data_IF_003221468380
#
_entry.id   IF_003221468380
#
_cell.length_a   1.000
_cell.length_b   1.000
_cell.length_c   1.000
_cell.angle_alpha   90.00
_cell.angle_beta   90.00
_cell.angle_gamma   90.00
#
_symmetry.space_group_name_H-M   'P 1'
#
loop_
_entity.id
_entity.type
_entity.pdbx_description
1 polymer ?
#
# COMPACT_ATOMS: atom_id res chain seq x y z
N UNK A 1 7.97 -12.01 12.04
CA UNK A 1 7.99 -11.99 11.40
C UNK A 1 8.78 -13.93 11.19
N UNK A 2 7.30 -14.63 10.64
CA UNK A 2 7.58 -15.88 10.67
C UNK A 2 8.37 -16.32 9.29
N UNK A 3 9.30 -16.85 9.06
CA UNK A 3 9.93 -17.06 7.91
C UNK A 3 8.96 -18.64 7.04
N UNK A 4 8.85 -19.80 7.97
CA UNK A 4 8.24 -20.72 7.91
C UNK A 4 6.56 -20.69 6.97
N UNK A 5 6.05 -19.34 7.56
CA UNK A 5 4.33 -18.81 6.73
C UNK A 5 4.79 -17.87 5.57
N UNK A 6 5.71 -17.31 5.81
CA UNK A 6 5.74 -16.52 4.36
C UNK A 6 6.38 -17.60 3.41
N UNK A 7 7.60 -18.37 3.26
CA UNK A 7 7.99 -19.06 2.22
C UNK A 7 7.07 -20.45 2.20
N UNK A 8 6.13 -20.96 3.28
CA UNK A 8 5.10 -21.94 2.48
C UNK A 8 3.74 -20.85 1.72
N UNK A 9 3.42 -19.70 2.26
CA UNK A 9 2.04 -19.20 1.15
C UNK A 9 2.60 -18.74 -0.17
N UNK A 10 4.08 -18.29 0.56
CA UNK A 10 4.61 -17.66 -1.59
C UNK A 10 5.04 -19.19 -2.40
N UNK A 11 5.78 -20.17 -1.77
CA UNK A 11 5.63 -21.78 -2.53
C UNK A 11 3.76 -21.98 -3.22
N UNK A 12 3.23 -21.77 -2.53
CA UNK A 12 1.59 -21.92 -2.66
C UNK A 12 1.01 -21.11 -3.69
N UNK A 13 1.15 -20.08 -3.76
CA UNK A 13 1.00 -18.81 -4.39
C UNK A 13 1.61 -18.86 -5.74
N UNK A 14 2.64 -19.63 -5.85
CA UNK A 14 3.54 -19.60 -6.91
C UNK A 14 3.34 -20.69 -7.80
N UNK A 15 2.78 -22.21 -6.91
CA UNK A 15 2.88 -23.30 -7.78
C UNK A 15 1.04 -22.71 -8.51
N UNK A 16 -0.14 -21.86 -8.28
CA UNK A 16 -0.87 -21.43 -8.99
C UNK A 16 -0.62 -20.36 -10.10
N UNK A 17 0.12 -19.06 -9.53
CA UNK A 17 0.80 -18.57 -10.41
C UNK A 17 2.27 -18.67 -10.59
N UNK A 18 2.36 -19.31 -11.67
CA UNK A 18 4.23 -19.16 -11.61
C UNK A 18 4.74 -17.51 -12.33
N UNK A 19 6.02 -17.70 -11.68
CA UNK A 19 6.23 -16.18 -11.97
C UNK A 19 6.21 -15.50 -10.50
N UNK A 20 5.35 -15.28 -9.68
CA UNK A 20 4.86 -14.69 -8.07
C UNK A 20 6.15 -14.95 -7.62
N UNK A 21 6.82 -15.81 -7.37
CA UNK A 21 7.62 -15.71 -6.43
C UNK A 21 9.10 -14.85 -7.11
N UNK A 22 9.30 -15.06 -8.09
CA UNK A 22 9.94 -14.01 -9.14
C UNK A 22 10.41 -12.77 -8.52
N UNK A 23 8.54 -11.99 -8.97
CA UNK A 23 8.50 -10.93 -8.70
C UNK A 23 8.59 -10.65 -7.13
N UNK A 24 7.63 -11.16 -6.28
CA UNK A 24 7.66 -10.97 -4.75
C UNK A 24 9.51 -11.05 -4.39
N UNK A 25 10.72 -11.80 -4.79
CA UNK A 25 11.82 -11.64 -4.92
C UNK A 25 12.54 -10.58 -5.39
N UNK A 26 11.97 -9.84 -6.38
CA UNK A 26 12.62 -8.57 -6.73
C UNK A 26 12.48 -7.42 -5.51
N UNK A 27 10.98 -7.34 -5.66
CA UNK A 27 10.24 -6.60 -4.35
C UNK A 27 10.84 -6.39 -3.31
N UNK A 28 11.54 -7.43 -2.76
CA UNK A 28 12.38 -7.90 -1.13
C UNK A 28 13.86 -7.64 -1.63
N UNK A 29 14.32 -7.67 -2.43
CA UNK A 29 15.37 -7.17 -3.07
C UNK A 29 16.34 -5.54 -2.99
N UNK A 30 16.58 -5.54 -1.85
CA UNK A 30 17.55 -4.06 -1.49
C UNK A 30 18.02 -3.68 -2.94
N UNK A 31 17.68 -2.55 -3.42
CA UNK A 31 18.57 -1.80 -4.33
C UNK A 31 18.99 -2.05 -5.45
N UNK A 32 17.53 -3.20 -6.16
CA UNK A 32 17.02 -3.45 -7.48
C UNK A 32 15.83 -3.26 -7.85
N UNK A 33 15.35 -2.73 -8.30
CA UNK A 33 14.19 -2.80 -9.78
C UNK A 33 12.75 -1.64 -8.81
N UNK A 34 12.17 -2.39 -8.59
CA UNK A 34 11.08 -1.56 -8.06
C UNK A 34 10.84 -2.10 -6.37
N UNK A 35 11.14 -1.09 -5.37
CA UNK A 35 10.98 -1.37 -4.00
C UNK A 35 9.87 -1.19 -3.09
N UNK A 36 8.91 -1.88 -2.18
CA UNK A 36 7.97 -1.40 -1.24
C UNK A 36 8.56 0.20 -0.62
N UNK A 37 7.86 1.05 -0.72
CA UNK A 37 7.96 2.99 0.18
C UNK A 37 7.00 2.70 1.00
N UNK A 38 7.13 2.98 2.28
CA UNK A 38 6.00 3.65 3.44
C UNK A 38 6.77 5.41 2.83
N UNK A 39 5.45 6.08 2.11
CA UNK A 39 5.30 7.52 2.26
C UNK A 39 4.97 8.17 3.03
N UNK A 40 4.98 9.11 4.52
CA UNK A 40 4.31 9.72 5.11
C UNK A 40 4.74 11.63 4.88
N UNK A 41 5.73 11.72 3.90
CA UNK A 41 5.95 12.96 3.59
C UNK A 41 4.92 14.37 2.81
N UNK A 42 5.03 15.66 2.58
CA UNK A 42 3.85 16.24 2.34
C UNK A 42 3.23 15.23 0.82
N UNK A 43 2.14 15.44 0.94
CA UNK A 43 1.21 14.64 -0.28
C UNK A 43 0.91 15.96 -1.23
N UNK A 44 0.43 15.47 -2.32
CA UNK A 44 0.65 16.80 -3.33
C UNK A 44 -1.33 16.97 -3.59
N UNK A 45 -0.94 18.36 -3.77
CA UNK A 45 -2.80 18.54 -3.86
C UNK A 45 -3.21 17.78 -4.85
N UNK A 46 -2.49 17.16 -5.54
CA UNK A 46 -3.17 15.91 -7.04
C UNK A 46 -3.88 15.05 -6.35
N UNK A 47 -2.68 14.54 -5.17
CA UNK A 47 -3.37 13.70 -4.48
C UNK A 47 -4.76 13.50 -3.54
N UNK A 48 -4.24 14.89 -2.59
CA UNK A 48 -5.48 15.24 -1.73
C UNK A 48 -6.64 15.27 -1.81
N UNK A 49 -7.34 14.80 -1.20
CA UNK A 49 -9.11 14.94 -1.88
C UNK A 49 -9.39 13.73 -2.61
N UNK A 50 -8.75 13.05 -3.21
CA UNK A 50 -8.87 11.98 -4.43
C UNK A 50 -9.04 10.61 -3.67
N UNK A 51 -9.95 9.83 -4.18
CA UNK A 51 -10.86 8.45 -4.01
C UNK A 51 -8.98 7.76 -4.40
N UNK A 52 -9.18 6.51 -3.55
CA UNK A 52 -8.14 5.75 -3.95
C UNK A 52 -7.84 4.96 -5.29
N UNK A 53 -8.89 4.75 -6.25
CA UNK A 53 -8.79 4.55 -7.58
C UNK A 53 -7.93 5.93 -8.55
N UNK A 54 -8.69 7.12 -8.06
CA UNK A 54 -8.33 8.25 -8.91
C UNK A 54 -6.79 8.42 -8.24
N UNK A 55 -6.22 8.43 -7.34
CA UNK A 55 -4.80 8.40 -6.96
C UNK A 55 -4.17 7.28 -7.54
N UNK A 56 -4.60 6.37 -7.71
CA UNK A 56 -3.95 4.91 -8.38
C UNK A 56 -3.66 6.02 -9.69
N UNK A 57 -4.69 6.21 -10.58
CA UNK A 57 -3.90 6.68 -11.84
C UNK A 57 -3.20 7.57 -12.10
N UNK A 58 -3.24 8.34 -10.79
CA UNK A 58 -2.69 9.70 -11.38
C UNK A 58 -1.10 9.36 -10.69
N UNK A 59 -0.68 7.98 -9.88
CA UNK A 59 0.28 8.04 -9.68
C UNK A 59 1.01 6.33 -11.03
N UNK A 60 0.56 5.89 -11.53
CA UNK A 60 0.25 4.83 -12.72
C UNK A 60 1.16 5.97 -13.48
N UNK A 61 0.65 7.43 -13.86
CA UNK A 61 0.94 8.09 -15.17
C UNK A 61 2.77 8.21 -14.77
N UNK A 62 3.17 7.87 -13.31
CA UNK A 62 4.69 8.37 -12.90
C UNK A 62 5.48 6.80 -12.54
N UNK A 63 4.41 5.84 -12.88
CA UNK A 63 5.03 4.65 -13.26
C UNK A 63 5.36 4.00 -11.50
N UNK A 64 4.26 4.65 -10.68
CA UNK A 64 4.26 4.25 -9.13
C UNK A 64 2.64 3.53 -8.64
N UNK A 65 3.01 2.01 -8.16
CA UNK A 65 2.13 1.51 -8.00
C UNK A 65 1.50 2.25 -6.80
N UNK A 66 0.48 2.18 -6.42
CA UNK A 66 0.36 2.70 -4.78
C UNK A 66 -0.74 1.43 -4.31
N UNK A 67 -0.48 0.80 -3.51
CA UNK A 67 -1.17 -0.59 -2.46
C UNK A 67 -1.89 -0.26 -1.62
N UNK A 68 -1.91 0.50 -0.61
CA UNK A 68 -2.38 0.88 0.58
C UNK A 68 -2.45 2.55 1.04
N UNK A 69 -2.91 2.72 2.24
CA UNK A 69 -3.64 3.94 2.84
C UNK A 69 -3.47 3.71 4.17
N UNK A 70 -1.96 4.45 5.07
CA UNK A 70 -2.18 4.08 6.22
C UNK A 70 -3.02 5.83 6.98
N UNK A 71 -3.65 5.30 7.88
CA UNK A 71 -4.57 7.29 8.09
C UNK A 71 -4.64 6.82 9.91
N UNK A 72 -4.99 7.79 10.71
CA UNK A 72 -5.21 7.73 12.01
C UNK A 72 -6.87 6.79 12.44
N UNK A 73 -6.62 6.44 13.11
CA UNK A 73 -7.86 5.52 13.72
C UNK A 73 -9.23 6.28 13.80
N UNK A 74 -10.26 6.04 13.48
CA UNK A 74 -11.45 6.32 14.05
C UNK A 74 -12.41 5.30 13.74
N UNK A 75 -13.51 4.68 14.82
CA UNK A 75 -14.72 3.88 15.14
C UNK A 75 -15.33 4.34 13.59
N UNK A 76 -15.92 5.64 13.27
CA UNK A 76 -16.47 5.78 12.02
C UNK A 76 -15.99 5.17 10.92
N UNK A 77 -14.44 5.50 10.94
CA UNK A 77 -13.80 5.04 9.18
C UNK A 77 -13.59 3.77 9.33
N UNK A 78 -13.96 2.52 10.67
CA UNK A 78 -13.87 1.03 10.48
C UNK A 78 -15.52 0.91 9.67
N UNK A 79 -16.61 1.87 10.04
CA UNK A 79 -18.20 1.53 9.95
C UNK A 79 -18.00 2.28 8.03
N UNK A 80 -17.59 2.56 8.12
CA UNK A 80 -17.73 3.43 6.45
C UNK A 80 -16.74 2.46 5.50
N UNK A 81 -15.59 1.65 6.44
CA UNK A 81 -14.54 0.33 5.76
C UNK A 81 -15.00 -1.07 5.89
N UNK A 82 -16.07 -1.06 5.93
CA UNK A 82 -16.69 -2.57 6.59
C UNK A 82 -16.67 -3.61 5.80
N UNK A 83 -16.18 -2.82 3.93
CA UNK A 83 -16.29 -4.29 3.04
C UNK A 83 -14.49 -4.10 3.04
N UNK A 84 -13.87 -3.51 3.50
CA UNK A 84 -11.90 -3.47 3.02
C UNK A 84 -11.48 -4.17 3.78
N UNK A 85 -10.59 -4.83 3.22
CA UNK A 85 -9.37 -5.78 4.94
C UNK A 85 -8.45 -4.34 4.86
N UNK A 86 -8.76 -4.16 6.49
CA UNK A 86 -8.64 -2.96 7.31
C UNK A 86 -7.88 -3.82 8.49
N UNK A 87 -6.09 -3.47 8.82
CA UNK A 87 -5.55 -3.73 9.49
C UNK A 87 -5.18 -2.61 10.88
N UNK A 88 -5.68 -3.05 12.06
CA UNK A 88 -5.27 -1.84 12.75
C UNK A 88 -3.60 -1.97 13.46
N UNK A 89 -3.00 -0.90 13.70
CA UNK A 89 -1.45 -0.73 13.69
C UNK A 89 -2.04 0.04 15.49
N UNK A 90 -2.36 -1.13 16.53
CA UNK A 90 -2.65 -0.27 17.48
C UNK A 90 -1.12 0.13 18.31
N UNK A 91 -0.32 0.33 17.97
CA UNK A 91 1.16 0.79 18.80
C UNK A 91 1.44 2.39 18.16
N UNK A 92 0.42 2.63 16.76
CA UNK A 92 0.62 3.93 16.50
C UNK A 92 -0.87 4.70 16.17
N UNK A 93 -2.10 4.12 16.56
CA UNK A 93 -3.53 4.85 16.74
C UNK A 93 -3.86 4.54 15.32
N UNK A 94 -3.31 4.10 14.70
CA UNK A 94 -3.26 4.42 12.77
C UNK A 94 -4.03 3.15 12.74
N UNK A 95 -4.44 2.66 11.16
CA UNK A 95 -4.98 2.06 10.55
C UNK A 95 -4.45 1.47 9.16
N UNK A 96 -4.47 0.66 8.80
CA UNK A 96 -3.95 0.34 7.31
C UNK A 96 -4.98 -0.35 6.47
N UNK A 97 -5.60 0.19 5.31
CA UNK A 97 -6.40 -0.02 4.07
C UNK A 97 -5.47 -0.31 2.89
N UNK A 98 -5.60 -1.67 2.64
CA UNK A 98 -4.95 -2.17 1.49
C UNK A 98 -5.73 -2.40 0.71
N UNK A 99 -5.70 -1.85 -0.34
CA UNK A 99 -6.54 -1.52 -1.66
C UNK A 99 -7.79 -1.43 -1.45
N UNK A 100 -8.53 0.01 -0.82
CA UNK A 100 -9.59 -0.03 -0.60
C UNK A 100 -10.21 -0.18 -1.33
N UNK A 101 -11.76 -0.93 -1.49
CA UNK A 101 -12.88 -0.67 -2.52
C UNK A 101 -14.09 0.30 -2.21
N UNK A 102 -13.98 1.00 -0.82
CA UNK A 102 -14.86 2.10 -0.27
C UNK A 102 -14.25 3.25 -0.32
N UNK A 103 -15.48 4.04 -0.59
CA UNK A 103 -14.78 5.39 -0.68
C UNK A 103 -14.25 5.55 0.72
N UNK A 104 -12.89 5.98 0.05
CA UNK A 104 -11.56 7.30 0.74
C UNK A 104 -10.89 8.03 0.53
N UNK A 105 -10.62 9.22 0.85
CA UNK A 105 -10.27 9.95 0.27
C UNK A 105 -9.34 10.03 0.96
N UNK A 106 -7.91 10.32 -0.06
CA UNK A 106 -6.41 10.82 0.72
C UNK A 106 -6.36 12.11 1.10
N UNK A 107 -5.57 12.26 2.13
CA UNK A 107 -5.86 12.95 3.70
C UNK A 107 -4.19 12.83 3.35
N UNK A 108 -3.77 14.93 3.70
CA UNK A 108 -1.91 15.31 3.91
C UNK A 108 -1.56 14.46 5.03
N UNK A 109 -2.41 14.13 6.05
CA UNK A 109 -1.97 13.19 7.43
C UNK A 109 -1.61 11.52 6.98
N UNK A 110 -2.01 11.27 5.79
CA UNK A 110 -1.85 9.71 5.43
C UNK A 110 -0.62 9.58 4.90
N UNK A 111 -0.29 8.40 5.10
CA UNK A 111 1.43 7.48 4.86
C UNK A 111 0.55 7.01 3.61
N UNK A 112 1.20 6.43 2.35
CA UNK A 112 1.00 5.92 1.33
C UNK A 112 2.03 4.95 1.53
N UNK A 113 1.55 3.60 0.81
CA UNK A 113 2.73 2.27 0.67
C UNK A 113 2.55 2.23 -0.84
N UNK A 114 4.05 2.32 -1.52
CA UNK A 114 3.72 2.49 -3.10
C UNK A 114 4.65 1.41 -3.13
N UNK A 115 5.00 1.03 -4.36
CA UNK A 115 6.02 0.23 -5.32
C UNK A 115 6.46 1.47 -6.06
N UNK A 116 7.94 1.62 -6.25
CA UNK A 116 8.49 2.59 -7.14
C UNK A 116 9.81 2.28 -7.78
N UNK A 117 10.76 2.69 -8.31
CA UNK A 117 11.76 2.31 -8.81
C UNK A 117 12.72 2.97 -7.91
N UNK A 118 12.62 4.09 -7.17
CA UNK A 118 13.12 4.97 -6.12
C UNK A 118 12.09 5.44 -5.25
N UNK A 119 13.08 5.69 -3.87
CA UNK A 119 12.25 6.23 -2.75
C UNK A 119 11.38 7.65 -3.24
N UNK A 120 10.21 8.08 -3.12
CA UNK A 120 9.54 9.00 -3.62
C UNK A 120 9.92 10.21 -2.75
N UNK A 121 10.27 11.48 -3.05
CA UNK A 121 10.95 12.77 -2.41
C UNK A 121 9.29 13.16 -2.65
N UNK A 122 8.22 12.99 -3.33
CA UNK A 122 7.35 13.95 -3.72
C UNK A 122 6.25 13.27 -4.01
N UNK A 123 4.95 12.70 -3.73
CA UNK A 123 3.54 11.78 -4.41
C UNK A 123 2.56 12.68 -4.23
#
# INVERSE_FOLDING_TARGET
ICLDQVGGSLAVASALNHGVSRIVAELLTFDIGSEFYRYDGHISERLVGKEFTEAMQVLAQQHIILLAVETDYSEELLQQLSTDVVYKLPEEDRVMMVNPQSRYEIRQGDALFVIAESQPTKL
#
